data_IF_826180288917
#
_entry.id   IF_826180288917
#
_cell.length_a   1.000
_cell.length_b   1.000
_cell.length_c   1.000
_cell.angle_alpha   90.00
_cell.angle_beta   90.00
_cell.angle_gamma   90.00
#
_symmetry.space_group_name_H-M   'P 1'
#
loop_
_entity.id
_entity.type
_entity.pdbx_description
1 polymer ?
#
# COMPACT_ATOMS: atom_id res chain seq x y z
N UNK A 1 -7.11 31.49 1.83
CA UNK A 1 -8.22 30.63 0.91
C UNK A 1 -7.38 30.55 0.05
N UNK A 2 -6.50 30.99 -0.99
CA UNK A 2 -6.18 31.10 -2.08
C UNK A 2 -4.96 29.49 -1.84
N UNK A 3 -4.25 29.51 -1.03
CA UNK A 3 -3.60 28.27 -0.78
C UNK A 3 -3.69 27.21 -0.03
N UNK A 4 -5.08 27.02 0.42
CA UNK A 4 -5.83 26.06 0.42
C UNK A 4 -6.32 25.57 -0.73
N UNK A 5 -7.12 26.25 -1.98
CA UNK A 5 -7.22 26.02 -2.75
C UNK A 5 -6.82 25.44 -4.01
N UNK A 6 -5.13 25.65 -3.75
CA UNK A 6 -4.44 25.30 -4.36
C UNK A 6 -3.79 23.73 -3.72
N UNK A 7 -3.64 23.94 -2.49
CA UNK A 7 -3.40 22.77 -2.11
C UNK A 7 -3.99 21.32 -2.13
N UNK A 8 -5.74 21.53 -1.76
CA UNK A 8 -6.35 20.76 -2.40
C UNK A 8 -6.40 20.02 -3.63
N UNK A 9 -5.86 21.29 -4.74
CA UNK A 9 -6.16 20.77 -6.00
C UNK A 9 -5.00 19.88 -6.28
N UNK A 10 -3.56 19.91 -5.50
CA UNK A 10 -2.11 19.32 -5.14
C UNK A 10 -2.55 17.76 -4.92
N UNK A 11 -3.25 17.64 -4.17
CA UNK A 11 -3.98 16.37 -3.12
C UNK A 11 -4.77 15.74 -3.86
N UNK A 12 -5.63 15.92 -4.75
CA UNK A 12 -6.67 15.89 -5.81
C UNK A 12 -5.94 15.14 -6.88
N UNK A 13 -4.78 15.94 -7.23
CA UNK A 13 -4.38 15.58 -8.38
C UNK A 13 -3.11 14.18 -7.73
N UNK A 14 -2.92 13.97 -7.06
CA UNK A 14 -2.21 13.03 -6.37
C UNK A 14 -2.82 11.58 -6.30
N UNK A 15 -4.56 11.81 -5.70
CA UNK A 15 -5.11 10.67 -5.41
C UNK A 15 -5.52 10.54 -6.72
N UNK A 16 -6.30 11.44 -8.17
CA UNK A 16 -6.21 10.90 -8.69
C UNK A 16 -5.50 9.75 -10.24
N UNK A 17 -3.65 10.06 -10.41
CA UNK A 17 -3.14 9.36 -10.27
C UNK A 17 -3.54 8.16 -9.75
N UNK A 18 -3.39 7.87 -8.64
CA UNK A 18 -3.24 6.13 -8.03
C UNK A 18 -4.46 6.24 -8.66
N UNK A 19 -5.27 6.73 -8.80
CA UNK A 19 -6.76 5.98 -8.59
C UNK A 19 -6.80 5.85 -10.38
N UNK A 20 -6.55 6.28 -11.13
CA UNK A 20 -5.95 5.78 -12.80
C UNK A 20 -5.04 4.95 -12.65
N UNK A 21 -3.96 4.82 -11.95
CA UNK A 21 -3.18 3.54 -12.03
C UNK A 21 -3.97 2.24 -11.51
N UNK A 22 -4.97 2.32 -10.86
CA UNK A 22 -5.40 0.99 -9.81
C UNK A 22 -6.61 0.87 -11.47
N UNK A 23 -7.55 1.65 -12.15
CA UNK A 23 -8.18 1.51 -12.98
C UNK A 23 -7.67 0.90 -14.19
N UNK A 24 -6.60 0.88 -14.84
CA UNK A 24 -5.56 0.62 -15.35
C UNK A 24 -5.24 -0.92 -15.50
N UNK A 25 -4.80 -1.21 -14.26
CA UNK A 25 -4.37 -2.61 -14.37
C UNK A 25 -4.91 -3.45 -13.70
N UNK A 26 -5.10 -4.62 -14.63
CA UNK A 26 -5.86 -6.03 -15.25
C UNK A 26 -6.26 -6.55 -13.95
N UNK A 27 -6.28 -6.56 -12.83
CA UNK A 27 -6.06 -7.31 -11.85
C UNK A 27 -6.38 -6.57 -10.20
N UNK A 28 -6.37 -4.95 -10.75
CA UNK A 28 -6.96 -4.14 -9.13
C UNK A 28 -5.07 -4.49 -8.13
N UNK A 29 -4.86 -5.23 -8.55
CA UNK A 29 -3.43 -5.01 -7.42
C UNK A 29 -2.15 -4.28 -7.75
N UNK A 30 -2.04 -3.78 -6.45
CA UNK A 30 -0.46 -3.23 -6.13
C UNK A 30 -0.05 -3.92 -5.95
N UNK A 31 0.85 -4.35 -6.68
CA UNK A 31 1.70 -5.37 -6.95
C UNK A 31 3.06 -5.40 -6.57
N UNK A 32 3.32 -4.97 -4.93
CA UNK A 32 4.54 -4.48 -4.17
C UNK A 32 4.38 -3.12 -3.56
N UNK A 33 4.60 -3.20 -2.46
CA UNK A 33 5.24 -3.76 -1.42
C UNK A 33 4.57 -3.68 -0.25
N UNK A 34 4.34 -4.36 0.00
CA UNK A 34 3.82 -4.71 1.93
C UNK A 34 4.80 -3.74 2.59
N UNK A 35 4.38 -2.55 3.28
CA UNK A 35 5.50 -2.01 4.17
C UNK A 35 6.00 -2.45 5.00
N UNK A 36 5.09 -3.22 5.63
CA UNK A 36 5.59 -4.05 6.99
C UNK A 36 7.14 -5.11 6.23
N UNK A 37 7.20 -5.46 5.12
CA UNK A 37 8.94 -6.22 4.61
C UNK A 37 9.54 -5.54 4.13
N UNK A 38 9.25 -3.86 4.26
CA UNK A 38 9.81 -3.32 2.96
C UNK A 38 11.54 -3.28 4.61
N UNK A 39 12.62 -3.75 3.82
CA UNK A 39 14.40 -3.53 4.75
C UNK A 39 14.38 -2.27 5.17
N UNK A 40 13.43 -1.19 4.25
CA UNK A 40 14.18 0.22 4.65
C UNK A 40 12.96 0.93 5.89
N UNK A 41 12.35 0.18 6.61
CA UNK A 41 11.29 0.03 6.61
C UNK A 41 11.03 -0.37 8.31
N UNK A 42 11.30 -1.95 8.68
CA UNK A 42 11.89 -3.12 8.91
C UNK A 42 13.33 -3.61 9.40
N UNK A 43 13.57 -2.52 9.90
CA UNK A 43 15.35 -2.95 10.37
C UNK A 43 15.51 -3.66 11.54
N UNK A 44 14.37 -4.25 12.30
CA UNK A 44 14.68 -5.07 13.54
C UNK A 44 13.53 -6.47 13.30
N UNK A 45 13.91 -6.28 11.69
CA UNK A 45 13.58 -7.89 11.19
C UNK A 45 12.28 -8.66 11.87
N UNK A 46 10.91 -7.50 11.77
CA UNK A 46 10.02 -8.08 12.97
C UNK A 46 8.80 -8.72 12.46
N UNK A 47 8.54 -9.28 12.54
CA UNK A 47 7.11 -10.19 11.53
C UNK A 47 6.03 -9.22 11.26
N UNK A 48 5.59 -9.55 10.11
CA UNK A 48 4.67 -8.62 9.59
C UNK A 48 3.37 -8.37 10.18
N UNK A 49 3.27 -7.21 10.67
CA UNK A 49 1.79 -7.41 11.62
C UNK A 49 0.66 -7.92 11.19
N UNK A 50 0.74 -7.69 9.82
CA UNK A 50 -0.53 -7.82 8.77
C UNK A 50 -0.49 -9.27 8.77
N UNK A 51 -0.06 -10.58 8.69
CA UNK A 51 0.13 -11.78 8.20
C UNK A 51 0.84 -12.14 9.20
N UNK A 52 1.84 -12.36 9.83
CA UNK A 52 2.88 -13.02 10.39
C UNK A 52 3.93 -13.18 10.37
N UNK A 53 3.95 -12.99 8.95
CA UNK A 53 5.15 -13.59 7.99
C UNK A 53 6.69 -12.64 8.21
N UNK A 54 7.42 -14.03 8.55
CA UNK A 54 9.33 -13.28 8.67
C UNK A 54 9.39 -12.23 7.23
N UNK A 55 10.48 -11.20 7.67
CA UNK A 55 10.99 -10.76 6.33
C UNK A 55 10.96 -11.47 4.58
N UNK A 56 11.70 -12.60 5.09
CA UNK A 56 11.67 -13.56 4.07
C UNK A 56 11.25 -14.27 3.35
N UNK A 57 9.98 -14.37 4.52
CA UNK A 57 8.52 -15.45 3.94
C UNK A 57 7.73 -14.53 3.00
N UNK A 58 7.12 -15.24 1.85
CA UNK A 58 6.02 -14.84 1.08
C UNK A 58 4.81 -14.76 2.12
N UNK A 59 3.82 -13.49 2.87
CA UNK A 59 2.62 -13.15 3.12
C UNK A 59 2.11 -14.23 2.26
N UNK A 60 1.28 -15.28 2.49
CA UNK A 60 0.10 -16.61 2.05
C UNK A 60 -0.49 -15.43 1.61
N UNK A 61 -0.84 -15.61 0.58
CA UNK A 61 -2.28 -14.85 -0.45
C UNK A 61 -3.37 -15.91 0.02
N UNK A 62 -4.00 -15.50 1.42
CA UNK A 62 -5.07 -16.06 1.46
C UNK A 62 -6.48 -15.16 1.24
N UNK A 63 -6.98 -16.09 0.14
CA UNK A 63 -8.43 -15.12 -0.65
C UNK A 63 -9.32 -15.48 0.49
N UNK A 64 -8.83 -15.28 1.91
CA UNK A 64 -10.04 -16.28 2.56
C UNK A 64 -10.13 -15.43 4.15
N UNK A 65 -9.71 -13.81 4.57
CA UNK A 65 -9.69 -13.53 5.77
C UNK A 65 -9.89 -12.00 5.71
N UNK A 66 -10.96 -11.39 5.00
CA UNK A 66 -12.15 -10.42 5.44
C UNK A 66 -12.21 -11.32 7.07
N UNK A 67 -11.85 -10.90 8.32
CA UNK A 67 -12.36 -10.97 9.66
C UNK A 67 -11.19 -10.61 10.34
N UNK A 68 -11.38 -9.25 10.83
CA UNK A 68 -11.03 -8.38 11.88
C UNK A 68 -9.08 -8.33 12.07
#
# INVERSE_FOLDING_TARGET
MKLALLAIGFLAVAFSGIAIKLILKKDGEFSGTCASKNPVLNQENEPCSLCGAQPEDKCKDDTSSIAV
#
